data_IF_872735546206
#
_entry.id   IF_872735546206
#
_cell.length_a   1.000
_cell.length_b   1.000
_cell.length_c   1.000
_cell.angle_alpha   90.00
_cell.angle_beta   90.00
_cell.angle_gamma   90.00
#
_symmetry.space_group_name_H-M   'P 1'
#
loop_
_entity.id
_entity.type
_entity.pdbx_description
1 polymer ?
#
# COMPACT_ATOMS: atom_id res chain seq x y z
N UNK A 1 -11.31 22.04 -13.52
CA UNK A 1 -10.77 21.14 -13.36
C UNK A 1 -9.37 20.91 -13.84
N UNK A 2 -8.37 20.35 -13.08
CA UNK A 2 -7.12 20.05 -13.48
C UNK A 2 -7.19 19.23 -14.74
N UNK A 3 -6.58 19.58 -16.21
CA UNK A 3 -6.67 19.09 -17.39
C UNK A 3 -5.69 18.28 -17.06
N UNK A 4 -5.31 16.65 -16.84
CA UNK A 4 -4.11 16.04 -16.84
C UNK A 4 -4.40 15.42 -18.41
N UNK A 5 -3.16 15.54 -18.79
CA UNK A 5 -3.10 15.78 -20.52
C UNK A 5 -2.34 14.32 -20.75
N UNK A 6 -1.57 13.55 -19.84
CA UNK A 6 -1.25 12.58 -20.02
C UNK A 6 -1.34 10.72 -19.22
N UNK A 7 -2.50 11.67 -18.37
CA UNK A 7 -2.95 10.50 -17.17
C UNK A 7 -4.44 10.37 -16.92
N UNK A 8 -4.95 9.86 -16.52
CA UNK A 8 -6.57 9.77 -15.90
C UNK A 8 -6.44 10.27 -14.55
N UNK A 9 -7.67 11.11 -14.41
CA UNK A 9 -7.93 11.76 -12.59
C UNK A 9 -9.43 10.55 -12.82
N UNK A 10 -9.18 9.45 -12.34
CA UNK A 10 -10.50 8.10 -11.97
C UNK A 10 -11.50 7.98 -10.53
N UNK A 11 -10.79 9.32 -9.95
CA UNK A 11 -11.52 9.32 -8.88
C UNK A 11 -13.33 9.85 -8.95
N UNK A 12 -13.91 9.10 -8.63
CA UNK A 12 -15.50 9.20 -8.67
C UNK A 12 -15.92 9.86 -7.14
N UNK A 13 -16.17 10.83 -6.62
CA UNK A 13 -16.26 11.21 -5.74
C UNK A 13 -17.83 10.48 -5.27
N UNK A 14 -19.21 10.49 -6.04
CA UNK A 14 -20.26 10.11 -5.54
C UNK A 14 -20.05 8.48 -5.26
N UNK A 15 -19.01 7.67 -6.24
CA UNK A 15 -18.78 6.37 -5.54
C UNK A 15 -18.48 6.33 -4.34
N UNK A 16 -17.71 7.51 -3.84
CA UNK A 16 -16.77 7.44 -2.96
C UNK A 16 -17.57 7.65 -1.60
N UNK A 17 -18.38 8.74 -2.17
CA UNK A 17 -19.57 9.28 -0.52
C UNK A 17 -20.25 8.12 -0.41
N UNK A 18 -20.88 7.07 -1.43
CA UNK A 18 -21.67 6.00 -1.33
C UNK A 18 -20.83 4.87 -0.32
N UNK A 19 -19.60 4.88 -0.28
CA UNK A 19 -18.68 3.81 0.10
C UNK A 19 -18.91 4.37 2.39
N UNK A 20 -19.00 5.87 2.01
CA UNK A 20 -19.04 6.06 3.39
C UNK A 20 -17.70 6.20 4.14
N UNK A 21 -17.67 5.61 5.70
CA UNK A 21 -16.19 5.56 6.51
C UNK A 21 -15.50 4.29 6.46
N UNK A 22 -16.11 3.38 5.36
CA UNK A 22 -15.76 2.03 5.17
C UNK A 22 -14.21 2.11 4.31
N UNK A 23 -13.47 2.34 5.38
CA UNK A 23 -12.34 2.41 4.81
C UNK A 23 -11.31 0.92 4.19
N UNK A 24 -11.69 0.35 4.03
CA UNK A 24 -11.52 -1.12 3.61
C UNK A 24 -12.00 -1.35 2.01
N UNK A 25 -13.03 -0.43 2.31
CA UNK A 25 -14.25 -0.50 0.60
C UNK A 25 -13.29 0.80 -0.16
N UNK A 26 -13.06 1.90 0.41
CA UNK A 26 -12.14 2.44 -0.20
C UNK A 26 -11.39 2.40 -0.65
N UNK A 27 -10.32 1.84 -0.10
CA UNK A 27 -9.27 1.52 -0.23
C UNK A 27 -9.14 0.38 -1.28
N UNK A 28 -9.74 -0.59 -1.89
CA UNK A 28 -10.24 -1.38 -2.99
C UNK A 28 -10.20 -0.46 -3.70
N UNK A 29 -11.56 0.11 -3.68
CA UNK A 29 -11.74 1.00 -4.89
C UNK A 29 -10.76 2.09 -5.46
N UNK A 30 -9.73 2.71 -4.37
CA UNK A 30 -8.79 3.06 -4.77
C UNK A 30 -8.03 2.67 -5.83
N UNK A 31 -7.22 1.54 -4.76
CA UNK A 31 -6.51 0.21 -5.75
C UNK A 31 -7.10 0.10 -7.02
N UNK A 32 -8.32 -0.32 -7.28
CA UNK A 32 -8.97 -1.03 -8.72
C UNK A 32 -8.67 0.35 -9.40
N UNK A 33 -8.58 1.80 -9.47
CA UNK A 33 -8.47 2.93 -9.92
C UNK A 33 -6.95 2.89 -9.99
N UNK A 34 -6.33 2.88 -9.02
CA UNK A 34 -5.06 3.45 -9.60
C UNK A 34 -3.94 2.22 -10.36
N UNK A 35 -5.22 0.79 -10.36
CA UNK A 35 -4.13 -0.27 -11.24
C UNK A 35 -5.17 -0.68 -12.70
N UNK A 36 -6.25 0.82 -13.07
CA UNK A 36 -6.83 0.75 -13.82
C UNK A 36 -5.75 1.69 -14.91
N UNK A 37 -4.63 2.44 -14.85
CA UNK A 37 -3.96 3.17 -15.55
C UNK A 37 -2.71 2.42 -15.48
N UNK A 38 -2.05 1.54 -16.82
CA UNK A 38 -0.93 1.11 -16.35
C UNK A 38 0.67 2.15 -16.69
N UNK A 39 -0.08 3.56 -16.89
CA UNK A 39 0.98 4.28 -16.60
C UNK A 39 1.62 5.00 -15.28
N UNK A 40 0.62 4.63 -14.38
CA UNK A 40 0.35 4.80 -12.81
C UNK A 40 1.27 3.36 -12.33
N UNK A 41 0.91 1.95 -12.79
CA UNK A 41 1.15 1.00 -11.66
C UNK A 41 1.18 0.40 -13.21
N UNK A 42 2.48 -0.30 -13.13
CA UNK A 42 3.10 -1.66 -14.22
C UNK A 42 2.09 -2.62 -13.59
N UNK A 43 2.20 -3.83 -14.73
CA UNK A 43 1.32 -5.19 -14.52
C UNK A 43 2.34 -5.93 -13.00
N UNK A 44 1.50 -6.38 -12.03
CA UNK A 44 1.82 -6.77 -10.89
C UNK A 44 2.72 -6.22 -10.31
N UNK A 45 3.24 -4.54 -9.86
CA UNK A 45 3.60 -4.18 -9.23
C UNK A 45 2.83 -3.36 -8.45
N UNK A 46 3.32 -2.27 -8.04
CA UNK A 46 2.95 -1.59 -6.92
C UNK A 46 1.76 -2.47 -5.31
N UNK A 47 1.87 -1.27 -4.63
CA UNK A 47 1.29 -2.11 -3.07
C UNK A 47 0.23 -0.97 -2.78
N UNK A 48 -0.90 -1.37 -2.09
CA UNK A 48 -1.79 -0.46 -1.64
C UNK A 48 -2.58 -0.65 -0.30
N UNK A 49 -2.42 0.26 0.38
CA UNK A 49 -3.28 -0.65 2.37
C UNK A 49 -4.28 0.76 2.58
N UNK A 50 -5.20 0.18 3.72
CA UNK A 50 -5.46 1.47 4.72
C UNK A 50 -5.50 0.73 5.94
N UNK A 51 -5.54 1.43 7.05
CA UNK A 51 -5.29 1.11 8.60
C UNK A 51 -6.57 2.27 8.99
N UNK A 52 -7.00 0.46 9.81
CA UNK A 52 -8.52 0.67 10.71
C UNK A 52 -8.49 0.83 11.89
N UNK A 53 -9.14 0.94 12.62
CA UNK A 53 -9.97 0.51 13.92
C UNK A 53 -10.60 -0.85 14.33
N UNK A 54 -9.91 -2.16 13.77
CA UNK A 54 -11.01 -3.09 14.53
C UNK A 54 -11.05 -3.59 16.52
N UNK A 55 -11.88 -4.67 16.50
CA UNK A 55 -12.21 -5.42 17.61
C UNK A 55 -11.35 -6.92 17.54
N UNK A 56 -10.47 -7.01 18.49
CA UNK A 56 -9.55 -8.01 18.65
C UNK A 56 -10.34 -9.18 18.87
N UNK A 57 -10.59 -10.57 17.96
CA UNK A 57 -11.64 -11.61 18.61
C UNK A 57 -11.47 -12.41 19.80
N UNK A 58 -10.32 -12.04 20.34
CA UNK A 58 -9.55 -12.45 21.69
C UNK A 58 -9.77 -11.68 23.08
N UNK A 59 -9.36 -10.57 22.54
CA UNK A 59 -9.70 -9.24 24.10
C UNK A 59 -10.69 -8.86 23.87
N UNK A 60 -11.25 -7.99 22.69
CA UNK A 60 -12.76 -7.54 22.26
C UNK A 60 -12.08 -5.96 22.15
N UNK A 61 -10.40 -5.79 22.63
CA UNK A 61 -10.25 -4.78 22.58
C UNK A 61 -10.25 -3.77 21.05
N UNK A 62 -9.90 -2.36 21.27
CA UNK A 62 -9.78 -1.47 19.90
C UNK A 62 -8.53 -1.80 19.39
N UNK A 63 -7.72 -2.59 18.16
CA UNK A 63 -6.89 -2.31 17.46
C UNK A 63 -6.23 -1.91 15.90
N UNK A 64 -5.12 -1.45 16.19
CA UNK A 64 -5.33 -0.70 14.90
C UNK A 64 -4.89 -2.34 13.76
N UNK A 65 -5.44 -2.23 12.80
CA UNK A 65 -5.51 -3.32 11.95
C UNK A 65 -4.79 -2.69 10.54
N UNK A 66 -3.34 -3.29 9.90
CA UNK A 66 -3.60 -2.82 8.28
C UNK A 66 -3.67 -3.78 7.49
N UNK A 67 -4.70 -3.01 6.49
CA UNK A 67 -5.33 -4.37 5.49
C UNK A 67 -4.34 -3.84 4.23
N UNK A 68 -3.52 -4.52 3.38
CA UNK A 68 -2.84 -4.45 2.52
C UNK A 68 -2.93 -5.49 1.71
N UNK A 69 -2.69 -5.22 -0.09
CA UNK A 69 -2.89 -6.27 -1.16
C UNK A 69 -1.74 -7.23 -0.62
N UNK A 70 -2.39 -8.02 -1.15
CA UNK A 70 -1.85 -9.97 -0.61
C UNK A 70 -0.45 -9.62 -1.80
N UNK A 71 0.48 -10.94 -1.49
CA UNK A 71 1.73 -11.25 -2.34
C UNK A 71 1.01 -11.49 -4.32
N UNK A 72 1.26 -11.11 -5.06
CA UNK A 72 0.88 -11.69 -6.35
C UNK A 72 -0.39 -10.90 -7.02
N UNK A 73 -1.14 -10.23 -6.15
CA UNK A 73 -2.31 -10.05 -6.47
C UNK A 73 -2.37 -8.42 -7.34
N UNK A 74 -2.88 -8.01 -8.41
CA UNK A 74 -2.73 -6.70 -9.59
C UNK A 74 -3.57 -5.99 -8.43
N UNK A 75 -3.53 -4.87 -8.34
CA UNK A 75 -4.71 -3.83 -7.75
C UNK A 75 -5.53 -3.17 -8.16
N UNK A 76 -5.51 -3.23 -9.99
CA UNK A 76 -6.18 -3.37 -10.72
C UNK A 76 -7.43 -4.16 -10.81
N UNK A 77 -7.01 -5.38 -9.72
CA UNK A 77 -8.16 -6.15 -10.00
C UNK A 77 -8.74 -6.92 -8.40
N UNK A 78 -8.22 -5.99 -7.19
CA UNK A 78 -7.78 -6.25 -6.15
C UNK A 78 -9.51 -6.50 -5.30
N UNK A 79 -9.43 -7.47 -4.64
CA UNK A 79 -10.84 -7.43 -3.97
C UNK A 79 -10.48 -8.12 -2.74
N UNK A 80 -11.79 -8.44 -1.42
CA UNK A 80 -11.32 -8.83 -0.34
C UNK A 80 -10.74 -9.58 -0.28
N UNK A 81 -10.82 -10.92 -1.13
CA UNK A 81 -10.01 -12.38 -0.73
C UNK A 81 -8.83 -11.96 -1.45
N UNK A 82 -8.17 -11.18 -1.99
CA UNK A 82 -6.48 -10.70 -2.28
C UNK A 82 -5.93 -9.61 -1.47
N UNK A 83 -6.52 -9.60 -0.83
CA UNK A 83 -5.74 -8.79 0.44
C UNK A 83 -5.57 -9.60 2.01
N UNK A 84 -4.95 -8.70 2.83
CA UNK A 84 -4.04 -9.85 4.32
C UNK A 84 -4.63 -8.47 5.05
N UNK A 85 -4.68 -8.73 6.03
CA UNK A 85 -5.55 -8.17 7.68
C UNK A 85 -4.04 -8.10 8.68
N UNK A 86 -3.71 -7.35 9.10
CA UNK A 86 -2.09 -7.66 10.12
C UNK A 86 -2.51 -6.56 11.27
N UNK A 87 -2.27 -7.13 12.37
CA UNK A 87 -1.95 -6.38 13.71
C UNK A 87 -0.89 -5.42 13.71
N UNK A 88 -0.89 -3.78 13.48
CA UNK A 88 -0.21 -3.13 13.02
C UNK A 88 0.77 -3.05 14.11
N UNK A 89 0.56 -3.08 15.42
CA UNK A 89 1.50 -3.12 16.59
C UNK A 89 2.89 -4.16 16.64
N UNK A 90 1.86 -5.87 16.49
CA UNK A 90 2.82 -6.65 15.52
C UNK A 90 3.92 -6.43 14.86
N UNK A 91 3.45 -5.79 13.99
CA UNK A 91 3.78 -6.13 12.98
C UNK A 91 5.32 -4.72 12.83
N UNK A 92 4.95 -3.59 14.16
CA UNK A 92 5.86 -2.71 14.34
C UNK A 92 6.68 -3.57 15.06
N UNK A 93 6.03 -3.99 15.93
CA UNK A 93 7.39 -5.19 17.03
C UNK A 93 8.51 -5.59 16.57
N UNK A 94 8.11 -6.12 15.39
CA UNK A 94 9.20 -7.04 14.36
C UNK A 94 10.45 -6.24 14.12
N UNK A 95 10.41 -5.06 14.56
CA UNK A 95 12.00 -4.06 14.28
C UNK A 95 12.72 -4.49 15.50
N UNK A 96 12.12 -4.93 16.57
CA UNK A 96 13.01 -5.50 17.70
C UNK A 96 13.34 -7.06 17.95
N UNK A 97 13.08 -7.64 16.48
CA UNK A 97 13.88 -8.92 16.53
C UNK A 97 14.62 -8.28 14.80
N UNK A 98 14.82 -7.68 14.33
CA UNK A 98 15.41 -7.70 13.20
C UNK A 98 17.26 -7.28 13.04
N UNK A 99 17.34 -8.50 12.50
CA UNK A 99 19.45 -8.39 12.78
C UNK A 99 19.97 -7.70 11.96
N UNK A 100 19.82 -7.47 10.28
CA UNK A 100 20.13 -6.74 9.24
C UNK A 100 19.61 -7.01 8.03
N UNK A 101 20.20 -6.99 6.68
CA UNK A 101 19.65 -7.31 5.80
C UNK A 101 19.54 -8.78 5.27
N UNK A 102 21.01 -9.71 5.86
CA UNK A 102 20.59 -11.09 6.11
C UNK A 102 19.93 -11.63 6.22
N UNK A 103 19.31 -10.87 7.26
CA UNK A 103 17.43 -11.70 8.01
C UNK A 103 16.28 -11.35 7.38
N UNK A 104 16.33 -10.76 5.93
CA UNK A 104 15.03 -10.05 5.31
C UNK A 104 14.36 -11.64 5.11
N UNK A 105 14.69 -12.44 4.58
CA UNK A 105 13.99 -13.52 4.52
C UNK A 105 13.26 -14.18 5.36
N UNK A 106 13.88 -14.50 6.80
CA UNK A 106 13.34 -14.79 8.00
C UNK A 106 12.44 -14.13 8.28
N UNK A 107 12.17 -12.64 8.17
CA UNK A 107 11.32 -11.74 8.40
C UNK A 107 9.90 -12.06 7.56
N UNK A 108 10.21 -12.38 6.53
CA UNK A 108 8.44 -12.37 5.90
C UNK A 108 7.93 -13.37 6.62
N UNK A 109 8.98 -14.27 6.76
CA UNK A 109 8.19 -15.50 7.74
C UNK A 109 7.30 -14.86 8.71
N UNK A 110 7.82 -14.16 9.71
CA UNK A 110 7.17 -13.34 10.69
C UNK A 110 5.72 -12.62 10.51
N UNK A 111 5.70 -11.83 9.07
CA UNK A 111 4.40 -11.62 8.79
C UNK A 111 2.67 -12.22 9.22
N UNK A 112 3.40 -13.73 9.44
CA UNK A 112 2.25 -14.65 9.42
C UNK A 112 2.02 -14.37 11.20
N UNK A 113 2.84 -14.27 12.01
CA UNK A 113 2.29 -13.84 13.74
C UNK A 113 2.13 -12.67 13.97
N UNK A 114 1.77 -11.82 12.47
CA UNK A 114 0.92 -10.50 12.48
C UNK A 114 -0.23 -10.43 11.93
N UNK A 115 -0.89 -11.47 11.44
CA UNK A 115 -1.94 -11.67 10.89
C UNK A 115 -3.52 -11.54 12.02
N UNK A 116 -3.85 -10.50 11.47
CA UNK A 116 -5.45 -10.28 12.42
C UNK A 116 -6.52 -11.12 11.66
N UNK A 117 -6.87 -11.36 10.03
CA UNK A 117 -7.33 -11.99 9.47
C UNK A 117 -6.73 -13.37 9.00
N UNK A 118 -7.29 -14.72 9.78
CA UNK A 118 -6.85 -15.80 9.07
C UNK A 118 -7.07 -16.18 7.61
N UNK A 119 -8.44 -15.54 7.03
CA UNK A 119 -8.79 -16.22 5.38
C UNK A 119 -7.81 -14.80 4.69
N UNK A 120 -6.35 -14.46 5.42
CA UNK A 120 -5.54 -13.11 4.96
C UNK A 120 -5.32 -13.87 3.39
N UNK A 121 -4.80 -13.65 2.40
CA UNK A 121 -4.11 -13.73 1.46
C UNK A 121 -2.26 -13.30 2.05
N UNK A 122 -1.52 -14.19 1.71
CA UNK A 122 0.15 -14.16 2.11
C UNK A 122 0.10 -12.60 1.89
N UNK A 123 0.77 -12.05 2.85
CA UNK A 123 0.70 -10.24 3.03
C UNK A 123 1.70 -10.25 2.00
N UNK A 124 1.90 -8.91 0.99
CA UNK A 124 3.14 -7.97 0.78
C UNK A 124 4.48 -8.51 0.96
N UNK A 125 5.38 -8.60 0.43
CA UNK A 125 6.85 -8.46 0.95
C UNK A 125 6.84 -6.74 1.51
N UNK A 126 5.92 -5.78 0.96
CA UNK A 126 6.08 -4.52 0.70
C UNK A 126 5.48 -4.12 2.10
N UNK A 127 5.13 -4.89 2.72
CA UNK A 127 4.51 -4.77 3.76
C UNK A 127 5.19 -4.14 5.20
N UNK A 128 6.46 -4.15 5.55
CA UNK A 128 7.30 -3.37 6.92
C UNK A 128 6.76 -1.42 5.90
N UNK A 129 7.25 -1.40 4.36
CA UNK A 129 6.65 0.15 4.12
C UNK A 129 5.66 0.64 4.22
N UNK A 130 4.06 -0.28 4.29
CA UNK A 130 3.15 -0.12 4.68
C UNK A 130 2.79 0.30 6.21
N UNK A 131 3.31 -0.69 6.79
CA UNK A 131 2.93 -0.73 8.39
C UNK A 131 3.81 0.32 9.05
N UNK A 132 5.16 0.72 8.56
CA UNK A 132 6.26 1.62 9.44
C UNK A 132 5.86 3.07 9.59
N UNK A 133 5.08 3.23 8.14
CA UNK A 133 4.99 4.80 7.87
C UNK A 133 3.20 5.09 8.56
N UNK A 134 3.11 6.23 9.30
CA UNK A 134 2.32 6.80 9.85
C UNK A 134 0.71 7.32 10.02
N UNK A 135 0.21 7.17 8.60
CA UNK A 135 -1.14 7.26 7.00
C UNK A 135 -1.66 6.02 7.25
N UNK A 136 -2.85 6.92 7.56
CA UNK A 136 -4.21 5.76 7.32
C UNK A 136 -4.12 4.78 6.13
N UNK A 137 -3.96 5.39 5.12
CA UNK A 137 -4.01 5.08 3.87
C UNK A 137 -2.22 5.27 2.99
N UNK A 138 -2.07 4.75 2.05
CA UNK A 138 -0.64 4.38 1.84
C UNK A 138 -0.30 3.48 0.19
N UNK A 139 -0.17 4.29 -0.43
CA UNK A 139 -0.37 3.71 -1.97
C UNK A 139 1.54 3.74 -2.32
N UNK A 140 1.75 2.77 -3.10
CA UNK A 140 2.83 2.41 -3.18
C UNK A 140 2.91 2.37 -5.14
N UNK A 141 3.67 2.98 -5.75
CA UNK A 141 3.22 2.40 -7.23
C UNK A 141 4.31 2.69 -8.09
N UNK A 142 4.42 1.94 -9.10
CA UNK A 142 5.49 2.12 -10.45
C UNK A 142 5.11 2.62 -11.54
N UNK A 143 5.00 4.25 -11.60
CA UNK A 143 5.07 4.81 -12.71
C UNK A 143 5.87 4.68 -13.86
N UNK A 144 6.57 3.89 -15.23
CA UNK A 144 7.21 3.99 -15.48
C UNK A 144 8.13 5.90 -15.95
N UNK A 145 7.37 7.03 -15.78
CA UNK A 145 7.70 8.00 -15.91
C UNK A 145 8.66 8.88 -14.81
N UNK A 146 8.60 8.31 -13.50
CA UNK A 146 8.88 8.64 -12.38
C UNK A 146 10.17 7.82 -12.04
N UNK A 147 10.27 5.98 -12.69
CA UNK A 147 11.21 5.54 -12.33
C UNK A 147 12.43 5.94 -13.46
N UNK A 148 11.57 6.27 -14.81
CA UNK A 148 12.95 7.07 -15.60
C UNK A 148 13.74 7.80 -14.98
N UNK A 149 13.18 8.61 -14.57
CA UNK A 149 13.61 10.06 -13.59
C UNK A 149 14.78 9.72 -12.57
N UNK A 150 14.24 8.43 -11.86
CA UNK A 150 14.87 8.35 -10.65
C UNK A 150 15.65 7.55 -11.28
N UNK A 151 15.84 6.67 -11.92
CA UNK A 151 16.90 6.31 -12.36
C UNK A 151 18.37 6.48 -13.41
N UNK A 152 18.02 7.72 -14.03
CA UNK A 152 18.62 9.00 -15.28
C UNK A 152 19.70 8.82 -14.02
N UNK A 153 20.88 9.33 -14.96
CA UNK A 153 22.08 9.38 -14.46
C UNK A 153 22.30 10.80 -13.51
N UNK A 154 21.76 11.69 -14.17
CA UNK A 154 20.93 12.84 -13.99
C UNK A 154 19.55 13.17 -12.78
N UNK A 155 19.46 12.04 -12.35
CA UNK A 155 18.30 12.31 -11.59
C UNK A 155 17.75 13.39 -10.66
N UNK A 156 18.55 13.44 -9.66
CA UNK A 156 18.47 14.56 -8.81
C UNK A 156 18.72 16.04 -9.80
N UNK A 157 18.82 16.47 -10.66
CA UNK A 157 18.92 17.48 -10.97
C UNK A 157 17.66 17.46 -12.12
N UNK A 158 17.51 16.27 -12.64
CA UNK A 158 15.92 16.32 -12.87
C UNK A 158 14.71 16.47 -12.23
N UNK A 159 14.96 15.48 -11.23
CA UNK A 159 13.65 16.38 -10.54
C UNK A 159 14.53 17.39 -9.15
N UNK A 160 14.91 18.03 -9.33
CA UNK A 160 15.00 19.72 -9.07
C UNK A 160 14.24 20.21 -10.28
N UNK A 161 14.55 20.08 -11.00
CA UNK A 161 14.28 20.70 -11.87
C UNK A 161 12.72 20.74 -11.95
N UNK A 162 12.06 19.55 -12.32
CA UNK A 162 10.82 19.14 -11.79
C UNK A 162 9.82 19.64 -10.68
N UNK A 163 10.48 19.37 -9.92
CA UNK A 163 9.66 19.21 -8.50
C UNK A 163 10.06 20.63 -8.03
N UNK A 164 11.41 21.35 -7.52
CA UNK A 164 11.95 22.09 -7.07
C UNK A 164 11.90 21.75 -5.62
N UNK A 165 11.79 21.87 -4.33
CA UNK A 165 12.06 21.44 -3.25
C UNK A 165 10.94 20.86 -2.35
N UNK A 166 9.98 20.11 -3.53
CA UNK A 166 8.64 19.95 -3.42
C UNK A 166 8.92 18.29 -3.20
N UNK A 167 9.98 17.74 -3.33
CA UNK A 167 10.43 15.99 -3.99
C UNK A 167 12.05 16.11 -3.99
N UNK A 168 11.99 14.89 -3.21
CA UNK A 168 13.47 14.90 -3.14
C UNK A 168 13.73 14.91 -1.24
#
# INVERSE_FOLDING_TARGET
MKDYQYVNYLWNEKHADDLKDDQVKLFLYRSNILGADLRITNYGGGNTSCKTIEKDPLTSEEVEVMWIKGSGGDIGTLTRSGIAGLYTERLRNLKNVYQGLEDEDRMVGLFNHCLFDLDSRAPSIDTPLHGLLPFAHIDHLHPDALIAIAAAKDGEKITQEIWGNTMG
#
